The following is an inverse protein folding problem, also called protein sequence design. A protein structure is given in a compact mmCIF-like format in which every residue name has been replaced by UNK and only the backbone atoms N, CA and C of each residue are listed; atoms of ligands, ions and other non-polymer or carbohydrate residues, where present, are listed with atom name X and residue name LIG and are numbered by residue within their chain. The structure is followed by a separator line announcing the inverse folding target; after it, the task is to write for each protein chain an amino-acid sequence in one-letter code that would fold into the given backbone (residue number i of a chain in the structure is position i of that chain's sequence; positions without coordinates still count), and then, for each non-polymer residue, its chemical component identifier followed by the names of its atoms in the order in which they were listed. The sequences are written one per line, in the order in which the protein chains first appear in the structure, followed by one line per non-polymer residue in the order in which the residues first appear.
data_IF_218145737091
#
_entry.id   IF_218145737091
#
_cell.length_a   1.000
_cell.length_b   1.000
_cell.length_c   1.000
_cell.angle_alpha   90.00
_cell.angle_beta   90.00
_cell.angle_gamma   90.00
#
_symmetry.space_group_name_H-M   'P 1'
#
loop_
_entity.id
_entity.type
_entity.pdbx_description
1 polymer ?
#
# COMPACT_ATOMS: atom_id res chain seq x y z
N UNK A 1 27.04 -6.16 12.94
CA UNK A 1 28.03 -5.27 13.57
C UNK A 1 29.61 -5.49 12.75
N UNK A 2 30.23 -4.42 12.17
CA UNK A 2 31.61 -4.00 11.62
C UNK A 2 32.72 -4.30 12.42
N UNK A 3 33.86 -4.68 12.53
CA UNK A 3 35.01 -4.00 12.91
C UNK A 3 36.04 -3.38 11.96
N UNK A 4 36.27 -2.17 12.09
CA UNK A 4 36.87 -1.55 11.50
C UNK A 4 38.70 -0.92 12.37
N UNK A 5 39.28 -1.67 11.82
CA UNK A 5 40.77 -0.93 12.36
C UNK A 5 41.14 0.58 11.81
N UNK A 6 41.21 1.59 12.63
CA UNK A 6 41.85 3.26 12.27
C UNK A 6 43.33 2.96 11.60
N UNK A 7 43.34 3.40 10.30
CA UNK A 7 45.07 3.39 10.07
C UNK A 7 45.96 4.12 10.88
N UNK A 8 45.73 5.31 11.62
CA UNK A 8 46.53 6.36 12.22
C UNK A 8 46.46 5.82 13.42
N UNK A 9 45.81 5.44 14.57
CA UNK A 9 46.39 5.05 15.73
C UNK A 9 45.64 3.86 16.25
N UNK A 10 45.45 3.19 15.11
CA UNK A 10 45.09 1.45 15.11
C UNK A 10 44.18 0.48 16.37
N UNK A 11 43.32 2.06 16.62
CA UNK A 11 42.09 1.44 17.72
C UNK A 11 41.43 0.82 16.83
N UNK A 12 40.54 -0.34 17.09
CA UNK A 12 39.90 -0.61 16.83
C UNK A 12 37.93 -0.49 16.93
N UNK A 13 37.04 -0.03 15.96
CA UNK A 13 35.88 0.50 16.10
C UNK A 13 34.94 -0.16 15.97
N UNK A 14 33.93 -0.94 16.52
CA UNK A 14 32.98 -1.61 16.16
C UNK A 14 31.42 -0.44 15.56
N UNK A 15 31.39 -0.68 14.04
CA UNK A 15 30.29 0.45 13.54
C UNK A 15 29.18 -0.63 13.25
N UNK A 16 27.91 -0.50 12.61
CA UNK A 16 26.71 -0.90 12.93
C UNK A 16 26.07 -0.95 11.25
N UNK A 17 26.30 -2.24 10.59
CA UNK A 17 26.20 -2.50 9.11
C UNK A 17 25.13 -1.23 8.25
N UNK A 18 24.30 -0.27 8.82
CA UNK A 18 23.78 0.58 8.40
C UNK A 18 24.88 1.84 8.09
N UNK A 19 25.79 1.66 8.50
CA UNK A 19 27.16 2.72 7.82
C UNK A 19 27.62 2.45 7.23
N UNK A 20 27.69 1.34 6.56
CA UNK A 20 28.38 0.80 5.29
C UNK A 20 28.38 1.79 3.96
N UNK A 21 29.61 2.11 3.67
CA UNK A 21 29.55 3.10 2.28
C UNK A 21 29.39 4.32 2.96
N UNK A 22 29.25 4.82 4.70
CA UNK A 22 29.53 6.00 4.83
C UNK A 22 30.75 6.90 5.41
N UNK A 23 31.57 7.56 5.52
CA UNK A 23 32.16 8.43 6.04
C UNK A 23 32.51 8.72 7.97
N UNK A 24 32.79 7.42 8.75
CA UNK A 24 32.39 7.57 10.40
C UNK A 24 33.89 8.33 10.80
N UNK A 25 33.45 9.25 12.01
CA UNK A 25 34.76 9.70 12.66
C UNK A 25 35.69 8.60 13.56
N UNK A 26 37.01 8.47 13.26
CA UNK A 26 37.19 7.36 14.45
C UNK A 26 37.09 8.15 15.85
N UNK A 27 36.94 7.24 16.98
CA UNK A 27 36.51 7.50 18.69
C UNK A 27 38.36 7.80 18.92
N UNK A 28 38.91 7.79 18.84
CA UNK A 28 40.70 8.04 19.23
C UNK A 28 40.92 9.32 18.73
N UNK A 29 41.57 9.27 17.51
CA UNK A 29 41.89 10.32 16.78
C UNK A 29 40.86 11.05 15.80
N UNK A 30 40.26 11.33 16.02
CA UNK A 30 38.82 12.25 15.38
C UNK A 30 39.00 11.94 13.43
N UNK A 31 40.13 11.08 13.28
CA UNK A 31 40.04 10.93 11.75
C UNK A 31 39.27 10.39 10.89
N UNK A 32 38.65 10.62 10.09
CA UNK A 32 37.49 10.20 9.16
C UNK A 32 38.39 8.55 8.65
N UNK A 33 37.18 7.67 9.11
CA UNK A 33 37.09 6.65 8.17
C UNK A 33 36.03 6.18 7.26
N UNK A 34 36.51 5.94 6.00
CA UNK A 34 35.46 5.25 5.17
C UNK A 34 35.54 3.99 5.59
N UNK A 35 33.96 3.52 5.40
CA UNK A 35 33.47 2.55 5.69
C UNK A 35 33.57 1.46 4.43
N UNK A 36 34.39 1.30 3.85
CA UNK A 36 33.93 0.46 2.51
C UNK A 36 33.43 -1.23 3.47
N UNK A 37 32.70 -1.64 2.30
CA UNK A 37 32.82 -3.30 2.84
C UNK A 37 33.71 -4.19 2.55
N UNK A 38 34.33 -4.36 3.19
CA UNK A 38 35.54 -5.39 2.98
C UNK A 38 35.29 -6.45 1.88
N UNK A 39 35.33 -6.36 0.90
CA UNK A 39 35.27 -7.03 -0.47
C UNK A 39 35.53 -8.48 -0.33
N UNK A 40 36.46 -8.92 1.04
CA UNK A 40 35.57 -10.00 1.75
C UNK A 40 35.65 -11.12 1.58
N UNK A 41 36.81 -11.87 1.02
CA UNK A 41 37.00 -12.84 0.15
C UNK A 41 36.17 -13.94 0.74
N UNK A 42 35.05 -13.99 -0.31
CA UNK A 42 33.79 -14.66 0.31
C UNK A 42 34.30 -15.56 0.20
N UNK A 43 33.56 -15.86 1.76
CA UNK A 43 33.89 -17.01 2.69
C UNK A 43 33.18 -18.66 1.60
N UNK A 44 34.45 -19.20 1.96
CA UNK A 44 33.77 -20.37 0.77
C UNK A 44 33.18 -20.95 1.43
N UNK A 45 32.28 -21.05 2.34
CA UNK A 45 31.24 -21.54 2.83
C UNK A 45 30.00 -20.94 2.16
N UNK A 46 30.09 -19.41 2.09
CA UNK A 46 29.13 -18.83 1.13
C UNK A 46 28.97 -18.81 0.02
N UNK A 47 30.25 -19.18 -0.53
CA UNK A 47 30.38 -19.63 -2.17
C UNK A 47 29.38 -20.90 -2.43
N UNK A 48 29.99 -22.12 -1.47
CA UNK A 48 29.79 -23.17 -1.13
C UNK A 48 28.13 -23.63 -0.82
N UNK A 49 27.28 -22.58 -0.41
CA UNK A 49 26.00 -22.86 0.22
C UNK A 49 24.95 -22.07 -1.33
N UNK A 50 25.54 -20.77 -2.52
CA UNK A 50 25.45 -20.27 -3.30
C UNK A 50 25.29 -21.65 -4.75
N UNK A 51 26.34 -22.48 -4.57
CA UNK A 51 26.36 -24.16 -5.33
C UNK A 51 25.36 -24.51 -5.40
N UNK A 52 25.09 -25.36 -3.63
CA UNK A 52 24.36 -26.10 -3.33
C UNK A 52 22.62 -25.39 -3.83
N UNK A 53 22.47 -24.27 -3.69
CA UNK A 53 21.38 -23.69 -4.08
C UNK A 53 21.07 -23.72 -5.32
N UNK A 54 22.25 -23.41 -6.52
CA UNK A 54 21.79 -22.91 -7.70
C UNK A 54 21.79 -24.87 -8.65
N UNK A 55 22.13 -26.00 -7.76
CA UNK A 55 22.44 -27.38 -8.32
C UNK A 55 20.43 -27.52 -7.63
N UNK A 56 20.35 -26.85 -6.44
CA UNK A 56 18.72 -27.39 -6.43
C UNK A 56 17.44 -26.85 -6.98
N UNK A 57 18.10 -25.66 -7.86
CA UNK A 57 17.21 -25.06 -8.54
C UNK A 57 17.36 -25.89 -10.31
N UNK A 58 18.61 -26.00 -10.82
CA UNK A 58 19.06 -27.12 -11.39
C UNK A 58 17.73 -27.94 -11.68
N UNK A 59 17.69 -28.70 -10.23
CA UNK A 59 16.91 -30.51 -10.75
C UNK A 59 16.01 -30.06 -10.40
N UNK A 60 15.30 -28.92 -9.69
CA UNK A 60 13.70 -28.64 -9.87
C UNK A 60 13.06 -27.96 -11.12
N UNK A 61 14.34 -27.38 -12.03
CA UNK A 61 14.03 -27.30 -12.96
C UNK A 61 13.56 -28.12 -14.42
N UNK A 62 14.76 -29.14 -14.31
CA UNK A 62 15.15 -30.67 -14.55
C UNK A 62 13.39 -31.39 -14.51
N UNK A 63 13.04 -31.47 -13.45
CA UNK A 63 11.79 -32.05 -13.05
C UNK A 63 10.59 -31.64 -13.75
N UNK A 64 10.40 -30.17 -13.54
CA UNK A 64 9.01 -29.43 -14.54
C UNK A 64 9.10 -30.12 -15.74
N UNK A 65 10.41 -29.88 -16.51
CA UNK A 65 10.79 -30.09 -18.06
C UNK A 65 10.23 -31.40 -18.16
N UNK A 66 10.47 -32.55 -17.66
CA UNK A 66 10.28 -34.61 -17.52
C UNK A 66 9.00 -34.36 -17.08
N UNK A 67 7.89 -33.52 -16.41
CA UNK A 67 6.42 -33.60 -16.60
C UNK A 67 5.95 -32.83 -17.57
N UNK A 68 6.28 -32.15 -17.73
CA UNK A 68 5.80 -31.18 -19.38
C UNK A 68 5.64 -32.34 -20.41
N UNK A 69 7.15 -32.66 -20.61
CA UNK A 69 6.83 -33.90 -21.61
C UNK A 69 6.43 -35.30 -21.35
N UNK A 70 6.38 -35.78 -20.29
CA UNK A 70 5.08 -36.89 -20.14
C UNK A 70 3.78 -36.27 -20.11
N UNK A 71 3.27 -35.04 -19.93
CA UNK A 71 1.80 -34.88 -20.80
C UNK A 71 1.99 -34.46 -21.92
N UNK A 72 2.82 -34.26 -22.69
CA UNK A 72 3.37 -34.03 -23.97
C UNK A 72 3.01 -34.91 -24.82
N UNK A 73 3.38 -35.86 -24.19
CA UNK A 73 3.77 -37.63 -25.15
C UNK A 73 2.36 -38.88 -25.40
N UNK A 74 1.33 -37.81 -24.06
CA UNK A 74 0.36 -38.60 -24.06
C UNK A 74 0.01 -38.74 -25.41
N UNK A 75 -0.08 -39.39 -26.21
CA UNK A 75 -1.24 -39.50 -27.16
C UNK A 75 -2.37 -40.32 -26.70
N UNK A 76 -3.38 -39.31 -26.76
CA UNK A 76 -4.54 -40.02 -26.06
C UNK A 76 -4.80 -40.76 -27.40
N UNK A 77 -4.95 -42.13 -27.34
CA UNK A 77 -5.71 -42.77 -27.41
C UNK A 77 -7.01 -42.60 -27.25
N UNK A 78 -7.87 -41.69 -27.97
CA UNK A 78 -9.49 -41.75 -27.45
C UNK A 78 -10.01 -42.58 -28.69
N UNK A 79 -10.24 -43.69 -27.98
CA UNK A 79 -11.24 -45.10 -28.71
C UNK A 79 -12.35 -44.39 -27.28
N UNK A 80 -12.68 -43.01 -27.36
CA UNK A 80 -13.40 -42.70 -26.61
C UNK A 80 -14.92 -42.78 -27.40
N UNK A 81 -15.92 -43.96 -26.84
CA UNK A 81 -17.56 -44.15 -27.31
C UNK A 81 -17.91 -42.80 -27.56
N UNK A 82 -18.53 -42.89 -29.01
CA UNK A 82 -18.88 -41.87 -29.38
C UNK A 82 -20.85 -41.79 -29.41
N UNK A 83 -20.95 -42.50 -28.07
CA UNK A 83 -22.49 -42.41 -27.42
C UNK A 83 -22.36 -41.49 -26.29
N UNK A 84 -21.62 -40.85 -25.86
CA UNK A 84 -21.07 -40.03 -24.84
C UNK A 84 -21.05 -38.35 -25.48
N UNK A 85 -21.10 -38.23 -27.16
CA UNK A 85 -20.94 -37.01 -27.27
C UNK A 85 -22.24 -36.55 -27.67
N UNK A 86 -22.84 -37.89 -28.08
CA UNK A 86 -24.39 -37.42 -28.72
C UNK A 86 -25.57 -36.76 -27.86
N UNK A 87 -24.75 -37.08 -26.38
CA UNK A 87 -25.50 -36.44 -25.06
C UNK A 87 -25.33 -35.07 -24.65
N UNK A 88 -24.07 -34.45 -24.97
CA UNK A 88 -23.58 -33.57 -24.83
C UNK A 88 -23.88 -32.57 -25.85
N UNK A 89 -24.09 -32.69 -27.10
CA UNK A 89 -24.49 -31.88 -28.64
C UNK A 89 -26.04 -31.44 -28.14
N UNK A 90 -26.83 -32.03 -27.20
CA UNK A 90 -27.98 -32.24 -27.24
C UNK A 90 -28.76 -31.08 -25.94
N UNK A 91 -27.22 -30.22 -25.19
CA UNK A 91 -27.26 -29.51 -23.91
C UNK A 91 -27.10 -28.21 -24.70
N UNK A 92 -26.22 -27.95 -25.48
CA UNK A 92 -25.64 -27.16 -25.91
C UNK A 92 -26.58 -26.14 -26.91
N UNK A 93 -27.64 -27.34 -27.65
CA UNK A 93 -28.34 -26.17 -28.37
C UNK A 93 -29.74 -25.69 -27.72
N UNK A 94 -29.51 -25.86 -26.73
CA UNK A 94 -30.74 -24.63 -25.28
C UNK A 94 -29.96 -23.80 -24.76
N UNK A 95 -29.13 -23.32 -25.23
CA UNK A 95 -28.14 -21.91 -25.10
C UNK A 95 -27.88 -21.02 -25.67
N UNK A 96 -27.80 -21.37 -26.70
CA UNK A 96 -27.74 -20.10 -27.79
C UNK A 96 -29.30 -19.38 -28.12
N UNK A 97 -30.29 -20.16 -27.75
CA UNK A 97 -31.70 -19.12 -27.83
C UNK A 97 -31.97 -18.17 -26.74
N UNK A 98 -30.84 -18.23 -25.39
CA UNK A 98 -31.29 -17.10 -25.11
C UNK A 98 -30.30 -15.88 -24.90
N UNK A 99 -29.24 -16.05 -25.49
CA UNK A 99 -28.35 -15.09 -25.48
C UNK A 99 -28.17 -14.03 -26.82
N UNK A 100 -29.10 -14.09 -27.56
CA UNK A 100 -29.10 -13.36 -28.97
C UNK A 100 -29.78 -11.75 -28.66
N UNK A 101 -28.71 -10.51 -28.32
CA UNK A 101 -28.86 -9.16 -28.34
C UNK A 101 -28.04 -8.48 -27.93
N UNK A 102 -27.23 -8.44 -28.16
CA UNK A 102 -26.68 -6.93 -28.43
C UNK A 102 -25.26 -6.85 -28.97
N UNK A 103 -25.48 -6.13 -30.63
CA UNK A 103 -24.30 -5.66 -31.67
C UNK A 103 -23.83 -4.25 -30.95
N UNK A 104 -22.77 -3.70 -31.00
CA UNK A 104 -22.18 -2.46 -31.41
C UNK A 104 -20.48 -2.71 -31.55
N UNK A 105 -20.56 -2.56 -32.69
CA UNK A 105 -19.20 -2.12 -33.22
C UNK A 105 -18.42 -0.89 -32.48
N UNK A 106 -16.71 -0.94 -32.58
CA UNK A 106 -15.99 -0.32 -32.11
C UNK A 106 -14.58 -0.25 -32.37
N UNK A 107 -13.89 0.52 -33.25
CA UNK A 107 -12.50 0.23 -34.31
C UNK A 107 -11.37 0.04 -33.09
N UNK A 108 -10.00 0.18 -34.09
CA UNK A 108 -8.89 -0.09 -33.75
C UNK A 108 -8.01 1.22 -33.32
N UNK A 109 -7.36 1.60 -33.02
CA UNK A 109 -6.24 2.86 -33.09
C UNK A 109 -4.83 2.10 -32.22
N UNK A 110 -3.80 2.09 -32.66
CA UNK A 110 -2.39 2.30 -32.61
C UNK A 110 -1.71 3.43 -32.48
N UNK A 111 -1.07 3.67 -31.78
CA UNK A 111 -0.40 5.07 -32.07
C UNK A 111 0.76 5.13 -30.61
N UNK A 112 2.11 5.47 -31.34
CA UNK A 112 3.12 5.63 -30.67
C UNK A 112 2.90 6.49 -29.93
N UNK A 113 4.33 6.86 -28.91
CA UNK A 113 6.04 6.63 -28.83
C UNK A 113 6.46 7.51 -29.13
N UNK A 114 7.11 8.64 -28.16
CA UNK A 114 8.32 9.83 -28.37
C UNK A 114 9.27 9.67 -26.96
N UNK A 115 10.70 9.84 -27.21
CA UNK A 115 11.18 10.50 -26.46
C UNK A 115 11.55 11.57 -25.62
N UNK A 116 11.61 11.93 -24.35
CA UNK A 116 11.87 12.84 -23.74
C UNK A 116 13.23 12.74 -22.43
N UNK A 117 14.34 12.86 -22.89
CA UNK A 117 15.24 13.00 -22.00
C UNK A 117 16.58 14.14 -22.59
N UNK A 118 16.28 15.24 -22.33
CA UNK A 118 17.20 16.68 -22.46
C UNK A 118 15.82 17.58 -21.94
N UNK A 119 16.43 17.87 -20.46
CA UNK A 119 16.08 19.00 -19.63
C UNK A 119 16.47 19.63 -18.48
N UNK A 120 17.43 19.30 -18.34
CA UNK A 120 17.53 19.55 -16.47
C UNK A 120 19.03 19.54 -16.35
N UNK A 121 19.04 20.85 -16.03
CA UNK A 121 20.85 21.08 -15.63
C UNK A 121 20.52 23.28 -16.27
N UNK A 122 20.07 23.86 -15.59
CA UNK A 122 19.66 25.75 -15.34
C UNK A 122 18.67 25.85 -14.10
N UNK A 123 18.88 26.68 -13.30
CA UNK A 123 18.84 27.44 -12.10
C UNK A 123 18.61 27.06 -10.99
N UNK A 124 19.95 27.39 -9.78
CA UNK A 124 20.01 27.64 -8.76
C UNK A 124 20.98 28.79 -8.54
N UNK A 125 20.42 30.03 -9.11
CA UNK A 125 20.87 31.16 -8.46
C UNK A 125 20.12 32.81 -8.17
N UNK A 126 18.86 32.41 -8.88
CA UNK A 126 17.87 34.13 -8.27
C UNK A 126 17.30 33.65 -7.16
N UNK A 127 17.64 33.80 -5.64
CA UNK A 127 16.72 34.17 -4.88
C UNK A 127 16.89 35.19 -3.78
N UNK A 128 17.95 35.72 -4.34
CA UNK A 128 18.61 36.69 -3.75
C UNK A 128 18.01 38.82 -3.12
N UNK A 129 17.72 38.74 -4.62
CA UNK A 129 17.60 40.36 -4.85
C UNK A 129 16.31 40.65 -4.84
N UNK A 130 15.12 40.71 -4.45
CA UNK A 130 13.70 40.85 -4.46
C UNK A 130 13.13 41.75 -3.29
N UNK A 131 14.17 41.94 -2.27
CA UNK A 131 13.66 42.48 -0.95
C UNK A 131 14.04 44.33 -0.68
N UNK A 132 14.62 44.86 -2.14
CA UNK A 132 14.99 46.14 -1.66
C UNK A 132 14.32 47.11 -2.56
N UNK A 133 13.62 47.54 -3.32
CA UNK A 133 12.84 48.54 -4.21
C UNK A 133 11.31 49.00 -3.79
N UNK A 134 11.30 49.17 -2.45
CA UNK A 134 9.96 49.86 -2.21
C UNK A 134 9.66 51.23 -1.13
N UNK A 135 11.18 51.53 -0.55
CA UNK A 135 11.20 52.57 0.72
C UNK A 135 12.01 53.78 0.26
N UNK A 136 11.44 55.00 -0.71
CA UNK A 136 12.41 55.87 -1.32
C UNK A 136 11.61 56.61 -0.54
N UNK A 137 12.06 57.63 0.25
CA UNK A 137 11.25 58.78 1.27
C UNK A 137 11.13 59.05 2.78
N UNK A 138 11.92 58.57 3.31
CA UNK A 138 11.72 58.23 4.88
C UNK A 138 13.14 59.52 5.72
N UNK A 139 13.40 60.57 6.04
CA UNK A 139 14.31 60.85 6.32
C UNK A 139 15.25 60.17 7.32
N UNK A 140 16.27 61.42 7.67
CA UNK A 140 17.29 60.87 8.84
C UNK A 140 17.06 61.30 9.90
N UNK A 141 17.32 60.71 11.25
CA UNK A 141 16.87 60.92 12.22
C UNK A 141 17.32 61.13 13.87
N UNK A 142 18.10 61.67 14.01
CA UNK A 142 18.84 61.56 15.51
C UNK A 142 18.96 61.54 16.67
N UNK A 143 19.39 60.43 17.22
CA UNK A 143 19.20 59.87 18.39
C UNK A 143 19.44 60.88 19.18
N UNK A 144 18.67 61.13 20.08
CA UNK A 144 18.38 62.26 21.11
C UNK A 144 19.21 61.84 22.12
N UNK A 145 19.62 60.74 22.29
CA UNK A 145 20.46 60.40 23.85
C UNK A 145 22.11 60.74 23.27
N UNK A 146 22.45 59.95 22.01
CA UNK A 146 23.89 60.62 21.19
C UNK A 146 24.24 60.98 20.14
N UNK A 147 23.49 61.51 19.72
CA UNK A 147 23.51 62.09 18.61
C UNK A 147 23.49 61.46 16.84
N UNK A 148 23.88 60.57 17.13
CA UNK A 148 23.93 59.46 16.11
C UNK A 148 22.81 59.81 15.02
N UNK A 149 23.15 59.66 13.76
CA UNK A 149 22.28 59.98 12.54
C UNK A 149 21.69 58.30 12.12
N UNK A 150 20.38 58.39 12.90
CA UNK A 150 19.66 57.01 12.46
C UNK A 150 18.67 56.69 11.51
N UNK A 151 18.22 56.00 10.73
CA UNK A 151 17.38 55.99 9.45
C UNK A 151 16.27 55.96 10.08
N UNK A 152 15.08 57.01 9.84
CA UNK A 152 13.65 56.52 9.99
C UNK A 152 13.12 55.62 9.97
N UNK A 153 12.01 55.60 11.48
CA UNK A 153 11.43 53.87 11.43
C UNK A 153 12.11 53.13 12.38
N UNK A 154 13.65 53.38 12.59
CA UNK A 154 14.86 52.63 13.57
C UNK A 154 13.58 52.44 14.83
N UNK A 155 13.40 51.60 15.23
CA UNK A 155 13.05 50.95 16.69
C UNK A 155 14.21 51.62 17.90
N UNK A 156 15.31 51.30 17.20
CA UNK A 156 16.56 51.06 18.69
C UNK A 156 17.67 51.59 18.04
N UNK A 157 18.41 52.90 18.62
CA UNK A 157 19.76 53.35 18.44
C UNK A 157 21.02 52.06 18.28
N UNK A 158 21.29 52.24 17.58
CA UNK A 158 22.43 50.60 17.01
C UNK A 158 23.60 51.55 18.04
N UNK A 159 24.01 52.26 18.58
CA UNK A 159 25.36 53.22 19.02
C UNK A 159 24.97 53.42 20.32
N UNK A 160 23.90 53.57 20.99
CA UNK A 160 23.70 53.84 22.29
C UNK A 160 22.74 53.07 22.85
N UNK A 161 21.75 52.13 21.88
CA UNK A 161 20.69 51.35 22.97
C UNK A 161 19.32 52.06 23.27
N UNK A 162 19.37 53.10 22.87
CA UNK A 162 18.17 53.97 22.69
C UNK A 162 17.01 53.46 22.13
N UNK A 163 15.45 53.33 22.45
CA UNK A 163 14.89 53.29 22.04
C UNK A 163 14.27 54.45 20.99
N UNK A 164 14.16 54.56 20.21
CA UNK A 164 13.71 56.05 18.77
C UNK A 164 12.15 55.92 18.84
N UNK A 165 11.36 55.28 18.79
CA UNK A 165 9.81 54.75 18.51
C UNK A 165 8.72 54.38 19.77
N UNK A 166 8.17 55.06 19.47
CA UNK A 166 6.78 54.88 20.98
C UNK A 166 6.71 53.87 20.94
N UNK A 167 6.70 53.67 22.18
CA UNK A 167 6.68 52.08 22.84
C UNK A 167 4.87 51.49 22.24
N UNK A 168 4.47 52.56 22.31
CA UNK A 168 2.71 52.30 21.75
C UNK A 168 2.32 51.44 20.49
N UNK A 169 3.33 52.31 20.03
CA UNK A 169 3.57 52.11 18.36
C UNK A 169 4.04 50.12 17.68
N UNK A 170 4.85 50.71 18.72
CA UNK A 170 5.81 49.02 18.72
C UNK A 170 4.66 47.89 19.70
N UNK A 171 4.05 47.68 20.39
CA UNK A 171 3.14 47.21 20.97
C UNK A 171 2.51 46.65 19.80
N UNK A 172 1.37 47.91 19.05
CA UNK A 172 0.17 47.88 18.55
C UNK A 172 1.06 46.84 17.00
N UNK A 173 2.41 47.16 16.69
CA UNK A 173 2.86 46.55 15.20
C UNK A 173 2.88 44.73 15.55
N UNK A 174 3.40 44.77 16.83
CA UNK A 174 3.75 43.24 17.31
C UNK A 174 2.93 42.74 17.88
N UNK A 175 1.61 42.98 17.89
CA UNK A 175 0.39 42.19 17.81
C UNK A 175 -0.28 42.06 16.50
N UNK A 176 -0.08 43.34 15.58
CA UNK A 176 -0.60 42.82 14.28
C UNK A 176 0.64 41.59 13.90
N UNK A 177 1.31 42.08 13.84
CA UNK A 177 2.70 40.70 13.29
C UNK A 177 2.22 39.04 13.94
N UNK A 178 1.90 38.97 15.29
CA UNK A 178 1.41 37.75 15.59
C UNK A 178 0.12 37.24 14.91
N UNK A 179 -0.90 38.06 14.65
CA UNK A 179 -2.04 37.59 14.08
C UNK A 179 -2.22 37.34 12.66
N UNK A 180 -0.87 37.67 11.87
CA UNK A 180 -0.73 36.98 10.36
C UNK A 180 -0.32 35.77 10.25
N UNK A 181 1.32 35.60 11.37
CA UNK A 181 2.02 34.17 11.31
C UNK A 181 0.84 33.11 12.29
N UNK A 182 0.38 33.37 13.18
CA UNK A 182 -0.32 32.33 13.65
C UNK A 182 -1.86 32.18 13.68
N UNK A 183 -2.20 33.11 12.86
CA UNK A 183 -3.71 33.24 12.08
C UNK A 183 -3.42 31.95 10.55
N UNK A 184 -2.48 32.08 10.24
CA UNK A 184 -2.16 31.15 9.27
C UNK A 184 -1.64 29.47 9.49
N UNK A 185 -1.30 29.20 10.80
CA UNK A 185 -0.57 28.18 11.59
C UNK A 185 -1.85 27.29 12.02
N UNK A 186 -2.71 28.43 13.17
CA UNK A 186 -4.10 27.80 13.44
C UNK A 186 -4.61 27.70 12.40
N UNK A 187 -5.47 28.11 11.48
CA UNK A 187 -6.26 27.80 10.45
C UNK A 187 -5.86 26.59 9.83
N UNK A 188 -4.47 26.28 9.80
CA UNK A 188 -4.02 25.10 8.88
C UNK A 188 -3.90 23.32 9.47
N UNK A 189 -3.73 23.84 11.26
CA UNK A 189 -3.72 22.79 12.51
C UNK A 189 -5.08 22.28 12.54
N UNK A 190 -6.05 23.31 12.70
CA UNK A 190 -7.02 23.16 12.73
C UNK A 190 -7.96 22.12 11.49
N UNK A 191 -7.52 22.38 10.14
CA UNK A 191 -7.87 21.74 9.19
C UNK A 191 -7.26 20.60 8.83
N UNK A 192 -5.97 20.30 8.93
CA UNK A 192 -5.35 19.60 9.47
C UNK A 192 -5.88 18.08 10.39
N UNK A 193 -6.29 18.48 11.32
CA UNK A 193 -7.23 17.49 11.90
C UNK A 193 -8.47 17.37 11.94
N UNK A 194 -9.01 18.47 11.69
CA UNK A 194 -10.02 17.86 10.91
C UNK A 194 -10.12 16.84 9.63
N UNK A 195 -9.45 16.98 8.49
CA UNK A 195 -9.09 16.35 7.32
C UNK A 195 -8.88 14.85 7.94
N UNK A 196 -7.15 15.11 8.79
CA UNK A 196 -6.90 13.58 9.49
C UNK A 196 -8.16 12.49 10.06
N UNK A 197 -8.71 13.42 10.90
CA UNK A 197 -10.69 12.56 11.45
C UNK A 197 -11.62 12.11 10.78
N UNK A 198 -11.89 12.78 9.83
CA UNK A 198 -12.92 12.61 8.75
C UNK A 198 -12.50 11.54 7.85
N UNK A 199 -10.74 11.51 7.40
CA UNK A 199 -10.28 10.19 6.98
C UNK A 199 -10.28 9.10 7.99
N UNK A 200 -10.00 9.24 8.54
CA UNK A 200 -10.13 7.66 9.99
C UNK A 200 -11.93 7.21 9.80
N UNK A 201 -13.06 8.43 9.96
CA UNK A 201 -13.80 7.96 9.88
C UNK A 201 -14.62 7.56 9.01
N UNK A 202 -14.36 8.08 7.69
CA UNK A 202 -14.34 7.59 6.78
C UNK A 202 -13.48 6.16 5.85
N UNK A 203 -12.63 5.88 6.79
CA UNK A 203 -12.06 4.56 6.41
C UNK A 203 -12.80 3.30 7.50
N UNK A 204 -13.19 3.71 8.32
CA UNK A 204 -13.61 2.64 9.10
C UNK A 204 -15.34 2.72 8.77
N UNK A 205 -16.01 3.50 8.41
CA UNK A 205 -17.06 3.29 8.10
C UNK A 205 -16.79 2.17 6.25
N UNK A 206 -15.75 3.18 5.38
CA UNK A 206 -15.60 1.67 4.71
C UNK A 206 -15.07 0.53 4.63
N UNK A 207 -14.70 0.90 5.56
CA UNK A 207 -14.38 -0.81 6.39
C UNK A 207 -15.55 -2.20 6.63
N UNK A 208 -16.44 -0.99 6.94
CA UNK A 208 -18.02 -1.62 7.93
C UNK A 208 -18.91 -2.30 6.63
N UNK A 209 -19.02 -1.11 5.56
CA UNK A 209 -19.50 -0.92 4.21
C UNK A 209 -18.66 -2.58 3.39
N UNK A 210 -17.59 -2.74 3.17
CA UNK A 210 -17.03 -3.68 2.68
C UNK A 210 -17.53 -4.91 2.93
N UNK A 211 -17.27 -5.07 4.73
CA UNK A 211 -17.53 -6.36 5.38
C UNK A 211 -18.98 -6.81 4.82
N UNK A 212 -19.76 -5.67 5.14
CA UNK A 212 -21.39 -5.85 4.62
C UNK A 212 -21.91 -6.49 3.74
N UNK A 213 -21.10 -5.62 2.45
CA UNK A 213 -21.11 -6.61 1.13
C UNK A 213 -20.44 -7.76 0.37
N UNK A 214 -19.17 -7.85 1.06
CA UNK A 214 -18.70 -8.86 0.95
C UNK A 214 -17.68 -9.06 -0.53
N UNK A 215 -18.14 -7.76 -1.08
CA UNK A 215 -17.54 -7.39 -2.46
C UNK A 215 -16.23 -6.65 -2.37
N UNK A 216 -15.50 -6.89 -3.27
CA UNK A 216 -14.32 -5.87 -3.63
C UNK A 216 -14.72 -4.40 -4.11
N UNK A 217 -15.01 -3.94 -2.86
CA UNK A 217 -15.95 -2.31 -3.61
C UNK A 217 -14.77 -1.72 -4.42
N UNK A 218 -13.65 -1.94 -4.47
CA UNK A 218 -12.61 -1.27 -5.26
C UNK A 218 -12.66 -0.18 -6.17
N UNK A 219 -13.81 -0.28 -7.02
CA UNK A 219 -14.27 0.07 -8.32
C UNK A 219 -14.96 1.41 -7.92
N UNK A 220 -16.22 1.19 -6.86
CA UNK A 220 -16.85 2.26 -6.11
C UNK A 220 -16.51 3.30 -5.07
N UNK A 221 -15.44 2.54 -4.36
CA UNK A 221 -14.34 3.86 -3.81
C UNK A 221 -13.64 4.43 -4.72
N UNK A 222 -13.20 4.21 -5.38
CA UNK A 222 -12.34 5.25 -6.48
C UNK A 222 -13.23 5.63 -7.37
N UNK A 223 -14.63 5.70 -8.13
CA UNK A 223 -15.05 6.64 -8.55
C UNK A 223 -15.62 7.89 -7.43
N UNK A 224 -16.18 7.06 -6.05
CA UNK A 224 -16.90 8.20 -5.15
C UNK A 224 -14.93 9.31 -4.64
N UNK A 225 -14.18 8.35 -4.77
CA UNK A 225 -12.67 9.34 -4.21
C UNK A 225 -12.26 10.57 -5.35
N UNK A 226 -12.59 9.89 -6.89
CA UNK A 226 -12.30 10.92 -7.57
C UNK A 226 -13.65 12.22 -7.59
N UNK A 227 -14.88 11.57 -7.44
CA UNK A 227 -16.08 12.88 -7.51
C UNK A 227 -15.52 14.02 -6.37
N UNK A 228 -14.85 13.26 -4.95
CA UNK A 228 -14.91 14.27 -4.34
C UNK A 228 -13.44 14.75 -4.25
N UNK A 229 -12.56 14.39 -4.90
CA UNK A 229 -11.58 14.99 -5.38
C UNK A 229 -11.94 16.30 -6.57
N UNK A 230 -12.73 15.75 -7.53
CA UNK A 230 -13.08 16.67 -8.27
C UNK A 230 -14.18 17.75 -7.12
N UNK A 231 -14.70 17.88 -6.82
CA UNK A 231 -15.67 18.65 -6.03
C UNK A 231 -14.58 19.49 -4.89
N UNK A 232 -13.89 19.22 -4.31
CA UNK A 232 -12.37 19.92 -3.97
C UNK A 232 -11.53 20.82 -4.55
N UNK A 233 -11.56 20.21 -6.01
CA UNK A 233 -11.00 21.16 -6.59
C UNK A 233 -11.63 22.64 -7.11
N UNK A 234 -12.93 22.30 -7.11
CA UNK A 234 -13.57 23.21 -8.25
C UNK A 234 -14.19 24.02 -6.49
N UNK A 235 -14.35 23.84 -5.76
CA UNK A 235 -14.66 25.11 -4.17
C UNK A 235 -13.20 25.47 -4.27
N UNK A 236 -12.36 24.60 -4.49
CA UNK A 236 -11.00 25.47 -3.72
C UNK A 236 -10.33 27.10 -4.49
N UNK A 237 -11.45 27.23 -5.61
CA UNK A 237 -11.58 28.68 -5.87
C UNK A 237 -10.51 29.05 -6.85
N UNK A 238 -9.40 27.97 -7.44
CA UNK A 238 -8.15 28.50 -8.69
C UNK A 238 -6.78 28.72 -7.71
N UNK A 239 -7.17 28.74 -6.29
CA UNK A 239 -6.25 28.84 -5.57
C UNK A 239 -4.91 27.58 -5.60
N UNK A 240 -3.88 27.45 -6.90
CA UNK A 240 -3.19 26.57 -7.41
C UNK A 240 -2.22 26.36 -6.20
N UNK A 241 -2.36 25.97 -5.30
CA UNK A 241 -1.19 24.83 -4.19
C UNK A 241 -0.88 23.54 -4.57
N UNK A 242 0.42 23.70 -5.21
CA UNK A 242 0.74 22.14 -5.27
C UNK A 242 0.36 20.97 -3.76
N UNK A 243 0.61 21.85 -2.57
CA UNK A 243 0.87 21.38 -1.34
C UNK A 243 -0.74 20.69 -1.02
N UNK A 244 -2.44 21.59 -1.51
CA UNK A 244 -3.27 20.62 -1.55
C UNK A 244 -3.62 19.08 -2.15
N UNK A 245 -3.03 19.36 -3.46
CA UNK A 245 -2.48 17.59 -4.02
C UNK A 245 -1.93 17.19 -3.11
N UNK A 246 -0.78 17.83 -2.92
CA UNK A 246 0.42 16.51 -1.84
C UNK A 246 -0.79 16.06 -0.88
N UNK A 247 -1.34 16.70 0.15
CA UNK A 247 -1.97 16.55 1.37
C UNK A 247 -3.61 15.40 1.10
N UNK A 248 -4.18 15.87 -0.65
CA UNK A 248 -5.09 15.06 -0.68
C UNK A 248 -4.17 13.28 -0.83
N UNK A 249 -3.72 12.83 -1.57
CA UNK A 249 -3.20 11.65 -1.46
C UNK A 249 -2.51 11.37 -0.21
N UNK A 250 -2.17 12.12 0.63
CA UNK A 250 -1.48 11.79 1.79
C UNK A 250 -2.78 10.93 2.84
N UNK A 251 -3.66 11.67 2.14
CA UNK A 251 -5.02 11.79 3.36
C UNK A 251 -5.70 10.06 2.67
N UNK A 252 -5.53 10.37 1.35
CA UNK A 252 -6.05 8.89 0.71
C UNK A 252 -5.48 7.61 1.19
N UNK A 253 -3.78 8.08 0.74
CA UNK A 253 -3.02 6.49 1.67
C UNK A 253 -3.44 6.22 2.91
N UNK A 254 -3.43 7.50 3.72
CA UNK A 254 -4.28 6.78 4.84
C UNK A 254 -5.18 6.59 5.29
N UNK A 255 -6.36 6.99 5.01
CA UNK A 255 -7.80 6.44 5.06
C UNK A 255 -8.06 4.78 4.22
N UNK A 256 -7.06 5.02 2.96
CA UNK A 256 -7.09 3.32 2.43
C UNK A 256 -6.28 2.91 3.39
N UNK A 257 -5.13 2.85 4.05
CA UNK A 257 -4.49 2.00 5.22
C UNK A 257 -4.90 1.78 6.01
N UNK A 258 -5.97 2.62 6.97
CA UNK A 258 -6.63 2.50 8.12
C UNK A 258 -7.64 0.91 7.56
N UNK A 259 -8.17 1.91 6.59
CA UNK A 259 -9.38 0.82 6.22
C UNK A 259 -9.51 -0.83 6.29
N UNK A 260 -7.88 -0.41 5.32
CA UNK A 260 -7.01 -1.90 5.17
C UNK A 260 -6.83 -3.05 6.07
N UNK A 261 -6.11 -2.16 7.11
CA UNK A 261 -5.72 -2.54 8.41
C UNK A 261 -7.01 -3.39 8.97
N UNK A 262 -8.16 -2.45 9.31
CA UNK A 262 -9.34 -2.74 9.71
C UNK A 262 -10.24 -4.18 8.91
N UNK A 263 -10.12 -4.38 7.60
CA UNK A 263 -10.55 -5.36 7.42
C UNK A 263 -9.44 -6.73 7.57
N UNK A 264 -7.93 -6.82 7.32
CA UNK A 264 -7.10 -7.37 7.92
C UNK A 264 -7.16 -7.95 9.24
N UNK A 265 -7.85 -7.55 10.26
CA UNK A 265 -7.59 -7.92 11.58
C UNK A 265 -9.15 -8.23 11.45
N UNK A 266 -10.17 -7.41 11.52
CA UNK A 266 -11.56 -7.36 11.50
C UNK A 266 -12.83 -8.47 10.61
N UNK A 267 -12.02 -7.80 9.62
CA UNK A 267 -12.79 -8.38 8.37
C UNK A 267 -12.50 -9.74 7.62
N UNK A 268 -11.21 -9.84 8.04
CA UNK A 268 -10.75 -11.07 6.45
C UNK A 268 -11.21 -12.16 6.80
N UNK A 269 -11.83 -12.63 8.45
CA UNK A 269 -12.32 -14.17 8.51
C UNK A 269 -13.60 -14.50 8.03
N UNK A 270 -14.69 -13.18 7.99
CA UNK A 270 -15.76 -13.14 7.37
C UNK A 270 -15.94 -13.19 5.80
N UNK A 271 -15.26 -12.02 5.22
CA UNK A 271 -15.11 -12.50 3.95
C UNK A 271 -14.50 -13.86 2.93
N UNK A 272 -13.69 -13.90 3.81
CA UNK A 272 -13.24 -15.57 3.11
C UNK A 272 -14.06 -16.83 3.24
N UNK A 273 -15.17 -16.41 4.95
CA UNK A 273 -16.05 -17.37 4.86
C UNK A 273 -16.55 -17.51 3.87
N UNK A 274 -17.37 -16.38 3.65
CA UNK A 274 -18.35 -16.10 2.09
C UNK A 274 -18.18 -16.34 0.67
N UNK A 275 -16.82 -16.27 0.79
CA UNK A 275 -15.98 -16.49 -0.45
C UNK A 275 -15.83 -18.50 -0.01
N UNK A 276 -15.28 -18.84 0.49
CA UNK A 276 -15.00 -20.42 1.02
C UNK A 276 -16.42 -20.85 0.77
N UNK A 277 -17.83 -20.70 1.07
CA UNK A 277 -19.04 -21.47 0.72
C UNK A 277 -19.14 -21.39 -0.49
N UNK A 278 -19.15 -20.38 -1.49
CA UNK A 278 -18.94 -20.76 -3.32
C UNK A 278 -17.69 -22.10 -3.56
N UNK A 279 -16.92 -22.32 -2.83
CA UNK A 279 -15.87 -23.22 -3.12
C UNK A 279 -16.79 -24.88 -2.10
N UNK A 280 -16.94 -25.54 -3.09
CA UNK A 280 -17.73 -26.77 -2.67
C UNK A 280 -17.02 -27.60 -2.13
N UNK A 281 -15.24 -27.74 -1.79
CA UNK A 281 -14.13 -28.64 -1.38
C UNK A 281 -14.13 -27.71 -0.28
N UNK A 282 -13.99 -26.43 0.39
CA UNK A 282 -14.20 -25.64 1.45
C UNK A 282 -14.72 -25.81 2.37
N UNK A 283 -16.33 -26.06 1.54
CA UNK A 283 -17.59 -26.25 2.83
C UNK A 283 -17.92 -27.68 2.89
N UNK A 284 -16.71 -28.65 2.22
CA UNK A 284 -17.04 -30.11 3.01
C UNK A 284 -16.02 -30.41 3.60
N UNK A 285 -14.83 -29.64 3.55
CA UNK A 285 -13.50 -29.72 4.99
C UNK A 285 -13.99 -29.05 5.81
N UNK A 286 -14.70 -27.64 5.65
CA UNK A 286 -15.72 -27.18 7.31
C UNK A 286 -16.51 -28.69 8.05
N UNK A 287 -17.28 -29.44 6.51
CA UNK A 287 -18.42 -30.24 7.50
C UNK A 287 -17.79 -31.16 8.10
N UNK A 288 -16.65 -31.84 7.05
CA UNK A 288 -15.90 -32.78 7.69
C UNK A 288 -15.50 -32.43 9.65
N UNK A 289 -14.44 -31.57 9.47
CA UNK A 289 -14.12 -31.27 10.61
C UNK A 289 -15.16 -30.95 11.81
N UNK A 290 -16.45 -30.38 11.42
CA UNK A 290 -17.79 -30.25 12.30
C UNK A 290 -17.76 -31.43 12.81
N UNK A 291 -18.24 -32.61 11.93
CA UNK A 291 -18.50 -34.02 12.11
C UNK A 291 -17.29 -34.67 12.92
N UNK A 292 -16.16 -34.88 12.70
CA UNK A 292 -14.87 -34.83 13.75
C UNK A 292 -15.40 -34.21 14.91
N UNK A 293 -15.53 -33.16 15.44
CA UNK A 293 -15.72 -32.73 16.50
C UNK A 293 -16.80 -32.77 17.06
N UNK A 294 -17.72 -33.17 16.97
CA UNK A 294 -18.99 -33.83 17.12
C UNK A 294 -19.41 -35.24 17.37
N UNK A 295 -18.12 -36.03 16.88
CA UNK A 295 -18.03 -37.33 17.34
C UNK A 295 -18.82 -38.65 16.52
N UNK A 296 -18.94 -37.53 15.29
CA UNK A 296 -19.66 -38.39 14.08
C UNK A 296 -19.17 -39.71 13.34
N UNK A 297 -17.48 -39.75 13.59
CA UNK A 297 -16.52 -40.67 12.64
C UNK A 297 -16.32 -41.39 13.71
N UNK A 298 -15.88 -42.70 13.46
CA UNK A 298 -15.09 -43.52 14.35
C UNK A 298 -13.79 -43.14 14.31
N UNK A 299 -12.47 -43.29 15.29
CA UNK A 299 -11.69 -43.17 15.94
C UNK A 299 -10.62 -42.58 14.31
N UNK A 300 -10.46 -44.05 14.10
CA UNK A 300 -9.43 -44.28 12.93
C UNK A 300 -9.69 -43.40 11.33
N UNK A 301 -11.26 -43.12 11.20
CA UNK A 301 -11.36 -42.43 10.21
C UNK A 301 -11.46 -41.06 10.29
N UNK A 302 -11.72 -40.13 11.56
CA UNK A 302 -10.75 -39.12 12.06
C UNK A 302 -9.25 -38.44 12.16
N UNK A 303 -8.65 -39.68 12.69
CA UNK A 303 -7.37 -39.51 12.44
C UNK A 303 -7.18 -39.22 10.86
N UNK A 304 -7.22 -40.43 10.33
CA UNK A 304 -7.37 -40.12 8.42
C UNK A 304 -7.83 -38.80 8.13
N UNK A 305 -8.91 -38.25 8.18
CA UNK A 305 -9.14 -37.25 7.69
C UNK A 305 -8.49 -35.61 8.39
N UNK A 306 -8.13 -35.82 9.94
CA UNK A 306 -7.39 -34.82 10.07
C UNK A 306 -6.08 -34.64 9.40
N UNK A 307 -5.55 -35.60 8.89
CA UNK A 307 -4.22 -35.52 8.60
C UNK A 307 -4.41 -35.08 6.87
N UNK A 308 -5.46 -35.54 6.25
CA UNK A 308 -5.68 -34.59 4.64
C UNK A 308 -5.60 -33.05 4.90
N UNK A 309 -4.48 -32.92 4.11
CA UNK A 309 -4.18 -31.87 3.20
C UNK A 309 -5.35 -30.90 2.20
N UNK A 310 -6.37 -30.59 2.60
CA UNK A 310 -7.92 -30.09 1.87
C UNK A 310 -7.33 -29.26 0.66
N UNK A 311 -6.11 -28.30 0.85
CA UNK A 311 -5.69 -27.53 0.03
C UNK A 311 -4.70 -28.41 -1.27
N UNK A 312 -3.88 -29.50 -0.86
CA UNK A 312 -3.44 -29.83 -1.90
C UNK A 312 -4.43 -30.66 -3.30
N UNK A 313 -5.77 -30.54 -3.51
CA UNK A 313 -6.43 -30.83 -4.13
C UNK A 313 -6.39 -32.49 -4.21
N UNK A 314 -6.08 -33.16 -3.00
CA UNK A 314 -5.96 -34.78 -2.92
C UNK A 314 -7.83 -35.42 -3.22
N UNK A 315 -7.47 -36.21 -4.00
CA UNK A 315 -8.86 -37.05 -3.67
C UNK A 315 -8.88 -37.72 -2.64
N UNK A 316 -9.85 -37.38 -2.08
CA UNK A 316 -10.02 -38.22 -0.75
C UNK A 316 -11.03 -39.72 -0.96
N UNK A 317 -10.27 -40.77 -0.73
CA UNK A 317 -11.50 -42.28 -0.97
C UNK A 317 -11.95 -42.13 0.50
N UNK A 318 -12.91 -41.30 0.18
CA UNK A 318 -13.84 -41.60 2.12
C UNK A 318 -14.59 -42.79 1.35
N UNK A 319 -15.17 -43.61 2.44
CA UNK A 319 -16.15 -44.49 2.10
C UNK A 319 -17.42 -44.05 1.88
N UNK A 320 -18.14 -44.53 0.57
CA UNK A 320 -19.75 -43.75 0.51
C UNK A 320 -20.63 -43.59 1.71
N UNK A 321 -20.47 -44.63 2.64
CA UNK A 321 -21.44 -44.30 3.58
C UNK A 321 -20.95 -43.08 5.28
N UNK A 322 -19.28 -42.58 4.57
CA UNK A 322 -18.99 -41.19 5.08
C UNK A 322 -19.33 -40.37 3.96
N UNK A 323 -19.13 -40.11 3.17
CA UNK A 323 -20.03 -39.42 2.20
C UNK A 323 -21.24 -39.14 2.37
N UNK A 324 -21.86 -40.21 1.99
CA UNK A 324 -23.20 -39.78 2.57
C UNK A 324 -23.75 -39.02 4.03
N UNK A 325 -22.96 -38.96 4.83
CA UNK A 325 -23.03 -38.26 6.36
C UNK A 325 -22.89 -36.74 5.87
N UNK A 326 -21.76 -36.43 5.20
CA UNK A 326 -21.30 -35.15 4.78
C UNK A 326 -22.50 -34.69 3.55
N UNK A 327 -22.28 -35.18 3.02
CA UNK A 327 -23.53 -34.75 1.99
C UNK A 327 -25.05 -34.22 2.73
N UNK A 328 -25.75 -35.16 3.56
CA UNK A 328 -26.78 -34.94 4.62
C UNK A 328 -26.71 -33.90 5.01
N UNK A 329 -25.27 -33.81 6.09
CA UNK A 329 -25.40 -32.46 6.67
C UNK A 329 -24.82 -31.20 6.28
N UNK A 330 -24.61 -31.35 4.76
CA UNK A 330 -24.54 -30.04 3.89
C UNK A 330 -25.98 -29.90 3.31
N UNK A 331 -26.40 -30.81 3.21
CA UNK A 331 -28.09 -30.23 2.77
C UNK A 331 -29.28 -29.83 3.33
N UNK A 332 -28.75 -30.07 4.70
CA UNK A 332 -29.39 -29.58 5.89
C UNK A 332 -29.16 -28.19 6.26
N UNK A 333 -27.54 -27.20 6.06
CA UNK A 333 -27.34 -26.46 6.32
C UNK A 333 -27.96 -25.10 5.43
N UNK A 334 -28.74 -24.21 5.92
CA UNK A 334 -28.63 -23.03 5.30
C UNK A 334 -27.51 -22.05 5.08
N UNK A 335 -27.56 -20.49 4.60
CA UNK A 335 -26.30 -20.43 3.78
C UNK A 335 -25.49 -19.97 4.74
N UNK A 336 -26.56 -19.02 5.73
CA UNK A 336 -25.70 -18.36 6.87
C UNK A 336 -25.58 -19.42 8.29
N UNK A 337 -25.62 -20.39 7.98
CA UNK A 337 -25.15 -22.18 9.04
C UNK A 337 -23.90 -22.66 8.16
N UNK A 338 -23.88 -22.12 6.49
CA UNK A 338 -22.57 -22.82 5.55
C UNK A 338 -21.42 -21.86 6.02
N UNK A 339 -21.45 -20.35 6.09
CA UNK A 339 -21.01 -19.31 6.09
C UNK A 339 -20.33 -19.49 7.61
N UNK A 340 -20.78 -20.13 8.65
CA UNK A 340 -20.82 -20.03 9.94
C UNK A 340 -19.96 -21.19 10.68
N UNK A 341 -20.03 -21.70 9.41
CA UNK A 341 -19.11 -23.67 10.33
C UNK A 341 -17.78 -23.69 9.06
N UNK A 342 -17.73 -22.86 7.78
CA UNK A 342 -16.73 -22.78 7.18
C UNK A 342 -15.79 -21.21 8.04
N UNK A 343 -16.34 -20.23 9.17
CA UNK A 343 -15.59 -19.59 9.30
C UNK A 343 -15.11 -20.67 10.63
N UNK A 344 -16.06 -20.89 11.33
CA UNK A 344 -15.20 -21.53 12.74
C UNK A 344 -14.31 -22.81 12.48
N UNK A 345 -14.38 -23.60 10.94
CA UNK A 345 -13.76 -24.72 11.25
C UNK A 345 -12.48 -24.68 10.24
N UNK A 346 -12.76 -23.80 9.21
CA UNK A 346 -11.72 -23.81 8.46
C UNK A 346 -11.00 -22.47 8.44
N UNK A 347 -11.46 -21.30 8.53
CA UNK A 347 -11.13 -19.80 8.22
C UNK A 347 -10.11 -19.04 9.47
N UNK A 348 -11.23 -19.70 10.25
CA UNK A 348 -10.73 -18.78 11.84
C UNK A 348 -9.56 -19.60 12.23
N UNK A 349 -8.93 -20.73 12.34
CA UNK A 349 -7.48 -20.82 12.84
C UNK A 349 -6.85 -20.93 11.75
N UNK A 350 -6.58 -20.67 10.99
CA UNK A 350 -5.86 -20.01 9.77
C UNK A 350 -5.62 -19.05 10.21
N UNK A 351 -6.71 -18.12 9.91
CA UNK A 351 -6.40 -16.30 9.96
C UNK A 351 -5.84 -16.12 11.73
N UNK A 352 -5.87 -17.04 12.56
CA UNK A 352 -5.36 -16.91 14.08
C UNK A 352 -3.45 -17.62 13.77
N UNK A 353 -3.17 -18.37 12.92
CA UNK A 353 -2.20 -18.58 12.65
C UNK A 353 -1.06 -17.60 11.92
N UNK A 354 -2.11 -17.01 11.17
CA UNK A 354 -1.22 -16.26 10.45
C UNK A 354 -0.66 -14.94 11.24
N UNK A 355 0.60 -14.32 10.34
CA UNK A 355 1.11 -13.02 11.14
C UNK A 355 0.61 -11.73 10.63
N UNK A 356 0.80 -10.47 11.50
CA UNK A 356 0.01 -9.51 10.86
C UNK A 356 0.46 -9.11 9.50
N UNK A 357 1.38 -9.13 9.02
CA UNK A 357 1.69 -8.84 7.68
C UNK A 357 1.15 -9.73 6.69
N UNK A 358 1.04 -11.16 6.84
CA UNK A 358 0.28 -12.50 6.32
C UNK A 358 -0.82 -11.68 6.07
N UNK A 359 -1.60 -11.67 7.48
CA UNK A 359 -3.10 -10.91 6.89
C UNK A 359 -3.33 -9.61 6.19
N UNK A 360 -2.04 -8.44 6.26
CA UNK A 360 -2.13 -7.70 5.43
C UNK A 360 -2.13 -7.74 4.00
N UNK A 361 -0.67 -8.35 4.15
CA UNK A 361 -0.83 -9.45 2.63
C UNK A 361 -1.77 -9.97 1.61
N UNK A 362 -2.27 -10.64 2.02
CA UNK A 362 -4.06 -11.58 2.16
C UNK A 362 -4.92 -10.61 1.56
N UNK A 363 -4.93 -8.74 2.02
CA UNK A 363 -5.99 -8.03 2.14
C UNK A 363 -5.54 -7.24 0.81
N UNK A 364 -4.20 -6.91 0.95
CA UNK A 364 -3.79 -6.18 0.09
C UNK A 364 -3.83 -6.51 -1.59
N UNK A 365 -4.08 -6.47 -2.58
CA UNK A 365 -4.36 -6.84 -3.76
C UNK A 365 -3.39 -6.33 -4.47
N UNK A 366 -2.68 -6.38 -5.91
CA UNK A 366 -2.12 -6.11 -6.52
C UNK A 366 -2.49 -4.74 -7.28
N UNK A 367 -4.13 -5.39 -7.65
CA UNK A 367 -4.89 -3.89 -8.26
C UNK A 367 -4.87 -2.37 -7.61
N UNK A 368 -4.70 -3.04 -6.15
CA UNK A 368 -4.68 -1.73 -4.98
C UNK A 368 -3.64 -0.70 -5.22
N UNK A 369 -2.47 -1.56 -5.59
CA UNK A 369 -1.18 -0.67 -5.76
C UNK A 369 -1.78 0.11 -6.89
N UNK A 370 -1.65 -0.34 -8.02
CA UNK A 370 -2.28 0.16 -9.25
C UNK A 370 -3.18 1.38 -9.26
N UNK A 371 -4.84 1.10 -8.32
CA UNK A 371 -5.47 2.35 -8.57
C UNK A 371 -4.98 3.23 -7.24
N UNK A 372 -3.69 3.24 -6.64
CA UNK A 372 -3.41 3.87 -5.54
C UNK A 372 -2.90 4.61 -6.34
N UNK A 373 -1.54 4.04 -7.56
CA UNK A 373 -0.57 4.73 -8.59
C UNK A 373 -1.10 5.49 -9.01
N UNK A 374 -2.64 5.29 -10.01
CA UNK A 374 -3.12 5.91 -10.93
C UNK A 374 -4.41 6.89 -9.86
N UNK A 375 -4.34 7.22 -8.76
CA UNK A 375 -4.94 8.04 -7.96
C UNK A 375 -3.86 9.14 -7.43
N UNK A 376 -2.83 8.69 -7.47
CA UNK A 376 -1.79 9.76 -7.01
C UNK A 376 -1.30 10.29 -8.32
N UNK A 377 -1.26 9.33 -9.45
CA UNK A 377 -0.64 10.37 -10.53
C UNK A 377 -1.65 11.23 -10.91
N UNK A 378 -2.94 11.08 -10.89
CA UNK A 378 -4.22 12.06 -11.56
C UNK A 378 -4.25 13.11 -10.50
N UNK A 379 -3.81 13.10 -9.12
CA UNK A 379 -3.72 14.13 -7.79
C UNK A 379 -2.35 14.92 -8.48
N UNK A 380 -1.45 14.22 -9.13
CA UNK A 380 -0.11 15.21 -9.50
C UNK A 380 -0.42 16.04 -10.72
N UNK A 381 -0.85 15.20 -11.78
CA UNK A 381 -1.06 15.73 -13.03
C UNK A 381 -2.56 16.86 -13.01
N UNK A 382 -3.19 16.89 -11.78
CA UNK A 382 -4.21 17.86 -11.49
C UNK A 382 -3.11 18.96 -10.80
N UNK A 383 -2.36 19.02 -9.92
CA UNK A 383 -1.34 20.15 -9.90
C UNK A 383 -0.41 20.39 -10.69
N UNK A 384 0.41 19.86 -11.33
CA UNK A 384 1.56 20.43 -12.35
C UNK A 384 0.30 20.60 -13.52
N UNK A 385 -0.43 21.07 -14.24
CA UNK A 385 -1.06 20.90 -15.36
C UNK A 385 -1.48 22.61 -15.40
N UNK A 386 -1.42 22.95 -14.12
CA UNK A 386 -1.95 24.71 -13.69
C UNK A 386 -1.08 25.72 -14.40
N UNK A 387 0.07 25.29 -14.35
CA UNK A 387 1.27 26.76 -14.35
C UNK A 387 1.60 26.94 -15.51
N UNK A 388 0.93 26.84 -16.86
CA UNK A 388 0.92 27.57 -18.10
C UNK A 388 0.34 29.02 -18.37
N UNK A 389 0.99 29.75 -17.72
CA UNK A 389 1.36 31.00 -18.33
C UNK A 389 -0.05 32.00 -18.77
N UNK A 390 -0.61 32.81 -17.68
CA UNK A 390 -1.14 34.10 -18.30
C UNK A 390 0.19 35.45 -17.73
#
# INVERSE_FOLDING_TARGET
MIEVRCEKCERLSHIPEALIGQVVKCRGCGKALNVQEDDGATDEKTLEKKRREEERLERAQKEQERIQAEMGRGEVDSEWDMETVEQQQRFDGLSDAVMGQSESEGEAGEGSGWDLQQLATTQVEEVGEQANEGWVGMGDVTCPQCGEVVRDGALLCVSCGHVLGDMDAIEQAAVQGRQGVVGGLAAGVSAMLGGASTAIVGGACWAAVSVAFGKELGGIAFVMGLVIAFVMVKLAGGAKHWMLGAMAVLMLVLAIGVGKVGIAFYGLSEMRSRSGVKEMRMLEAAVVKSLIAEGAFDRETSEKLRAVDWEAKQELEMREREYEKVAEKMRKLNDAQKVGLVKKYWIEPKVKGMSGQERLKAVVSQYELIWLGLGALGAFMLAGFGHREE
#
